data_IF_244600940612
#
_entry.id   IF_244600940612
#
_cell.length_a   1.000
_cell.length_b   1.000
_cell.length_c   1.000
_cell.angle_alpha   90.00
_cell.angle_beta   90.00
_cell.angle_gamma   90.00
#
_symmetry.space_group_name_H-M   'P 1'
#
loop_
_entity.id
_entity.type
_entity.pdbx_description
1 polymer ?
#
# COMPACT_ATOMS: atom_id res chain seq x y z
N UNK A 1 10.10 -2.45 -12.85
CA UNK A 1 9.20 -2.74 -11.91
C UNK A 1 8.92 -3.88 -11.37
N UNK A 2 8.88 -3.21 -9.80
CA UNK A 2 8.62 -4.56 -8.64
C UNK A 2 8.09 -5.86 -8.98
N UNK A 3 8.42 -6.97 -8.41
CA UNK A 3 8.72 -8.11 -8.47
C UNK A 3 8.72 -9.02 -7.61
N UNK A 4 8.01 -9.91 -7.17
CA UNK A 4 8.74 -10.81 -5.95
C UNK A 4 9.69 -12.17 -6.84
N UNK A 5 10.73 -12.42 -5.56
CA UNK A 5 12.08 -13.19 -5.85
C UNK A 5 11.57 -14.51 -6.69
N UNK A 6 12.29 -15.18 -7.03
CA UNK A 6 12.20 -16.12 -7.42
C UNK A 6 12.05 -17.36 -5.92
N UNK A 7 12.39 -17.31 -5.07
CA UNK A 7 12.39 -18.15 -3.56
C UNK A 7 10.47 -17.37 -3.50
N UNK A 8 10.07 -16.11 -3.07
CA UNK A 8 9.00 -15.99 -3.12
C UNK A 8 7.89 -17.02 -3.92
N UNK A 9 8.15 -16.68 -5.33
CA UNK A 9 7.60 -17.29 -6.12
C UNK A 9 7.97 -19.01 -6.10
N UNK A 10 8.43 -19.50 -5.68
CA UNK A 10 8.42 -21.45 -5.16
C UNK A 10 7.90 -21.51 -4.14
N UNK A 11 8.05 -20.88 -2.77
CA UNK A 11 7.07 -20.83 -2.12
C UNK A 11 5.63 -20.98 -2.21
N UNK A 12 5.20 -19.59 -2.96
CA UNK A 12 3.89 -19.87 -3.77
C UNK A 12 3.38 -20.72 -4.67
N UNK A 13 4.45 -21.21 -5.11
CA UNK A 13 4.05 -22.61 -6.11
C UNK A 13 3.81 -23.73 -5.40
N UNK A 14 5.01 -24.30 -4.00
CA UNK A 14 4.35 -25.05 -3.16
C UNK A 14 3.20 -25.02 -2.23
N UNK A 15 3.15 -24.04 -1.59
CA UNK A 15 1.74 -23.77 -0.97
C UNK A 15 0.52 -24.00 -1.49
N UNK A 16 0.22 -23.03 -2.78
CA UNK A 16 -0.42 -23.67 -4.08
C UNK A 16 -0.79 -24.96 -4.42
N UNK A 17 0.44 -26.01 -4.60
CA UNK A 17 -0.01 -27.06 -4.95
C UNK A 17 -0.13 -28.51 -3.82
N UNK A 18 0.09 -28.03 -2.98
CA UNK A 18 0.32 -28.74 -1.59
C UNK A 18 -1.29 -28.60 -1.25
N UNK A 19 -1.93 -27.33 -1.31
CA UNK A 19 -3.71 -27.12 -1.32
C UNK A 19 -3.37 -26.38 0.31
N UNK A 20 -2.41 -25.59 0.49
CA UNK A 20 -2.46 -25.11 1.94
C UNK A 20 -3.13 -23.63 1.81
N UNK A 21 -2.87 -23.34 0.29
CA UNK A 21 -3.29 -21.55 0.66
C UNK A 21 -4.91 -21.81 0.40
N UNK A 22 -5.78 -22.93 1.04
CA UNK A 22 -7.08 -23.22 0.21
C UNK A 22 -7.79 -22.28 -0.98
N UNK A 23 -8.98 -21.67 -0.92
CA UNK A 23 -9.55 -21.25 -1.75
C UNK A 23 -8.68 -19.92 -2.25
N UNK A 24 -7.47 -19.63 -2.18
CA UNK A 24 -6.45 -18.32 -2.80
C UNK A 24 -5.71 -18.78 -3.59
N UNK A 25 -5.64 -18.15 -4.74
CA UNK A 25 -5.26 -18.48 -5.84
C UNK A 25 -3.66 -17.76 -5.37
N UNK A 26 -2.66 -18.20 -6.28
CA UNK A 26 -0.83 -17.36 -6.16
C UNK A 26 -1.28 -16.49 -6.13
N UNK A 27 -1.78 -15.71 -7.18
CA UNK A 27 -1.87 -14.23 -7.70
C UNK A 27 -2.36 -13.48 -6.35
N UNK A 28 -3.34 -13.82 -5.24
CA UNK A 28 -4.24 -13.11 -4.26
C UNK A 28 -2.48 -12.99 -3.23
N UNK A 29 -1.70 -14.05 -3.07
CA UNK A 29 -0.91 -14.49 -2.19
C UNK A 29 0.76 -13.22 -2.91
N UNK A 30 0.72 -13.34 -3.82
CA UNK A 30 1.97 -12.61 -4.87
C UNK A 30 1.68 -10.85 -4.07
N UNK A 31 0.05 -11.16 -4.51
CA UNK A 31 -0.56 -9.15 -4.29
C UNK A 31 -0.30 -9.07 -2.58
N UNK A 32 -0.86 -9.90 -1.98
CA UNK A 32 -0.25 -9.59 -0.64
C UNK A 32 1.51 -9.44 0.11
N UNK A 33 2.08 -10.16 -0.59
CA UNK A 33 3.44 -9.68 -0.79
C UNK A 33 3.71 -7.90 -0.58
N UNK A 34 3.36 -8.09 -1.99
CA UNK A 34 3.80 -6.67 -2.51
C UNK A 34 3.29 -5.54 -1.30
N UNK A 35 1.76 -5.73 -0.91
CA UNK A 35 0.97 -4.92 0.09
C UNK A 35 1.92 -4.67 1.11
N UNK A 36 2.09 -6.37 1.59
CA UNK A 36 3.14 -5.99 3.18
C UNK A 36 4.08 -5.39 2.67
N UNK A 37 5.04 -5.33 1.39
CA UNK A 37 6.24 -4.50 1.39
C UNK A 37 5.94 -3.18 1.15
N UNK A 38 4.86 -2.80 0.61
CA UNK A 38 4.07 -1.17 0.42
C UNK A 38 4.34 -0.45 2.00
N UNK A 39 3.71 -2.04 3.03
CA UNK A 39 2.84 -1.62 4.45
C UNK A 39 4.29 -0.76 5.27
N UNK A 40 5.14 -2.09 4.79
CA UNK A 40 6.52 -1.66 5.51
C UNK A 40 7.41 -0.54 5.19
N UNK A 41 7.59 -0.13 4.17
CA UNK A 41 8.17 1.08 3.52
C UNK A 41 7.75 2.12 3.87
N UNK A 42 6.25 2.26 4.23
CA UNK A 42 5.36 3.54 4.41
C UNK A 42 5.40 4.12 5.76
N UNK A 43 4.85 2.90 6.66
CA UNK A 43 5.47 2.63 8.76
C UNK A 43 6.94 3.28 8.58
N UNK A 44 7.80 3.04 7.95
CA UNK A 44 9.25 3.46 8.56
C UNK A 44 8.85 5.05 7.95
N UNK A 45 8.19 5.65 7.25
CA UNK A 45 8.47 7.20 6.74
C UNK A 45 7.77 8.00 8.39
N UNK A 46 8.90 8.64 8.01
CA UNK A 46 8.59 10.00 9.40
C UNK A 46 8.67 11.27 8.49
N UNK A 47 7.69 11.80 9.68
CA UNK A 47 7.47 13.58 8.90
C UNK A 47 7.61 14.20 10.33
N UNK A 48 7.83 15.63 10.08
CA UNK A 48 7.56 16.81 10.79
C UNK A 48 6.07 16.80 10.74
N UNK A 49 5.95 16.88 12.27
CA UNK A 49 4.57 17.99 12.70
C UNK A 49 3.22 16.95 12.15
N UNK A 50 3.61 15.57 11.76
CA UNK A 50 2.58 14.43 10.97
C UNK A 50 2.34 13.05 11.09
N UNK A 51 1.42 12.35 11.79
CA UNK A 51 1.72 10.95 12.30
C UNK A 51 0.38 10.46 10.53
N UNK A 52 1.45 9.53 10.36
CA UNK A 52 0.21 8.06 9.62
C UNK A 52 -0.19 7.16 10.90
N UNK A 53 -1.43 6.88 10.10
CA UNK A 53 -2.30 5.74 11.40
C UNK A 53 -2.44 4.88 9.99
N UNK A 54 -2.40 3.71 10.24
CA UNK A 54 -2.58 2.41 9.33
C UNK A 54 -4.49 2.30 9.92
N UNK A 55 -4.85 2.12 8.63
CA UNK A 55 -6.13 1.78 8.97
C UNK A 55 -7.03 1.12 7.75
N UNK A 56 -8.31 0.75 7.57
CA UNK A 56 -8.85 0.10 6.97
C UNK A 56 -9.49 -0.84 7.16
N UNK A 57 -9.65 -1.72 5.80
CA UNK A 57 -9.81 -3.30 6.30
C UNK A 57 -8.55 -3.87 6.21
N UNK A 58 -7.45 -3.70 5.49
CA UNK A 58 -6.03 -4.42 5.47
C UNK A 58 -5.74 -4.15 7.44
N UNK A 59 -5.96 -2.85 8.08
CA UNK A 59 -5.64 -2.84 9.59
C UNK A 59 -6.49 -4.26 10.14
N UNK A 60 -7.28 -4.07 9.63
CA UNK A 60 -8.32 -5.21 9.81
C UNK A 60 -7.67 -6.85 10.12
N UNK A 61 -7.56 -7.04 8.67
CA UNK A 61 -6.91 -8.13 8.43
C UNK A 61 -5.14 -8.50 9.47
N UNK A 62 -4.50 -7.76 8.71
CA UNK A 62 -3.61 -7.94 9.09
C UNK A 62 -2.74 -7.23 10.65
N UNK A 63 -3.32 -6.31 10.73
CA UNK A 63 -2.74 -5.96 12.49
C UNK A 63 -3.43 -6.50 13.52
N UNK A 64 -5.09 -6.70 13.08
CA UNK A 64 -6.04 -6.90 14.34
C UNK A 64 -6.14 -8.66 14.63
N UNK A 65 -6.44 -8.86 12.71
CA UNK A 65 -6.80 -10.59 12.29
C UNK A 65 -8.40 -10.46 12.57
N UNK A 66 -9.40 -9.32 12.83
CA UNK A 66 -10.53 -9.29 13.01
C UNK A 66 -10.97 -9.80 11.64
N UNK A 67 -10.78 -10.10 10.44
CA UNK A 67 -11.22 -10.57 9.41
C UNK A 67 -10.66 -11.70 8.38
N UNK A 68 -10.93 -12.58 8.26
CA UNK A 68 -10.48 -13.42 7.67
C UNK A 68 -10.69 -13.11 6.01
N UNK A 69 -10.37 -11.66 5.32
CA UNK A 69 -10.65 -11.46 3.68
C UNK A 69 -9.29 -10.79 3.32
N UNK A 70 -8.73 -11.08 2.00
CA UNK A 70 -7.51 -10.60 1.33
C UNK A 70 -8.23 -8.93 1.49
N UNK A 71 -7.39 -8.19 1.62
CA UNK A 71 -7.28 -6.51 1.12
C UNK A 71 -6.45 -6.32 0.35
N UNK A 72 -6.75 -5.66 -0.68
CA UNK A 72 -5.47 -5.25 -1.69
C UNK A 72 -5.28 -3.79 -1.56
N UNK A 73 -5.56 -3.08 -0.76
CA UNK A 73 -5.89 -1.70 -0.70
C UNK A 73 -4.81 -1.03 0.85
N UNK A 74 -4.24 -0.41 0.60
CA UNK A 74 -3.53 0.33 1.63
C UNK A 74 -3.81 1.92 2.43
N UNK A 75 -4.81 1.91 3.02
CA UNK A 75 -5.50 2.91 3.54
C UNK A 75 -4.30 3.31 4.86
N UNK A 76 -4.02 4.87 4.32
CA UNK A 76 -3.17 5.92 5.40
C UNK A 76 -4.18 6.90 5.77
N UNK A 77 -4.17 7.28 7.29
CA UNK A 77 -4.99 8.54 7.48
C UNK A 77 -3.60 9.28 8.14
N UNK A 78 -4.03 10.54 7.57
CA UNK A 78 -2.66 11.57 8.07
C UNK A 78 -3.36 12.63 8.91
N UNK A 79 -2.78 12.40 10.07
CA UNK A 79 -3.20 13.62 11.51
C UNK A 79 -1.69 14.46 11.59
N UNK A 80 -2.38 15.58 11.63
CA UNK A 80 -1.05 17.02 11.54
C UNK A 80 -1.22 16.80 13.69
N UNK A 81 0.15 16.29 13.91
CA UNK A 81 0.21 16.70 15.66
C UNK A 81 -0.09 17.95 16.35
N UNK A 82 -1.40 17.72 17.42
CA UNK A 82 -1.64 18.94 18.48
C UNK A 82 -0.66 19.80 18.60
N UNK A 83 0.26 19.82 18.58
CA UNK A 83 1.19 21.13 18.64
C UNK A 83 1.93 21.68 17.74
N UNK A 84 1.55 21.20 16.63
CA UNK A 84 2.38 21.82 15.24
C UNK A 84 2.48 23.00 15.66
N UNK A 85 2.03 24.03 16.16
CA UNK A 85 2.26 25.70 15.62
C UNK A 85 2.28 25.74 13.99
N UNK A 86 1.56 25.06 13.33
CA UNK A 86 1.42 25.42 11.89
C UNK A 86 0.26 26.35 11.43
N UNK A 87 0.21 27.10 10.55
CA UNK A 87 -0.94 27.68 10.14
C UNK A 87 -1.61 26.91 9.16
N UNK A 88 -2.77 26.81 8.54
CA UNK A 88 -3.27 26.15 7.79
C UNK A 88 -3.05 26.10 6.07
N UNK A 89 -1.68 27.28 5.71
CA UNK A 89 -1.17 26.55 4.76
C UNK A 89 0.27 26.33 4.51
N UNK A 90 0.52 26.29 6.20
CA UNK A 90 1.98 25.48 6.48
C UNK A 90 1.44 23.51 6.66
N UNK A 91 0.12 23.16 7.54
CA UNK A 91 -0.22 22.24 7.30
C UNK A 91 -0.78 21.25 5.80
N UNK A 92 -0.73 22.18 4.82
CA UNK A 92 -1.18 22.12 3.39
C UNK A 92 0.34 21.80 2.56
N UNK A 93 1.31 22.50 2.82
CA UNK A 93 2.64 22.42 2.52
C UNK A 93 3.05 20.99 3.28
N UNK A 94 3.02 20.77 4.19
CA UNK A 94 3.46 19.69 4.79
C UNK A 94 2.83 18.41 4.39
N UNK A 95 1.44 18.41 4.28
CA UNK A 95 0.58 16.66 3.48
C UNK A 95 1.17 17.53 2.15
N UNK A 96 1.65 18.16 1.32
CA UNK A 96 2.04 17.51 0.01
C UNK A 96 3.61 17.49 0.12
N UNK A 97 4.20 17.69 1.00
CA UNK A 97 5.50 17.09 1.27
C UNK A 97 5.44 15.59 1.67
N UNK A 98 4.28 15.08 2.46
CA UNK A 98 4.17 13.81 2.88
C UNK A 98 3.84 13.03 1.86
N UNK A 99 3.26 13.61 1.04
CA UNK A 99 2.36 12.92 -0.25
C UNK A 99 3.73 12.65 -1.33
N UNK A 100 4.70 13.53 -1.58
CA UNK A 100 5.71 13.58 -2.37
C UNK A 100 6.43 12.19 -1.55
N UNK A 101 7.02 12.00 -0.30
CA UNK A 101 7.60 11.36 0.20
C UNK A 101 7.16 10.05 -0.02
N UNK A 102 6.21 9.22 0.15
CA UNK A 102 5.10 8.45 -0.36
C UNK A 102 5.91 8.05 -1.86
N UNK A 103 5.18 9.34 -2.95
CA UNK A 103 5.51 8.27 -3.78
C UNK A 103 7.15 8.20 -4.28
N UNK A 104 8.13 9.03 -3.67
CA UNK A 104 8.85 8.29 -3.72
C UNK A 104 9.54 7.18 -3.02
N UNK A 105 8.73 6.80 -1.89
CA UNK A 105 9.27 5.80 -0.88
C UNK A 105 8.88 4.66 -2.01
N UNK A 106 7.56 4.52 -2.54
CA UNK A 106 6.64 3.89 -3.38
C UNK A 106 7.34 3.66 -4.60
N UNK A 107 8.24 4.28 -5.30
CA UNK A 107 9.11 4.81 -6.93
C UNK A 107 10.51 4.21 -6.10
N UNK A 108 11.08 3.93 -5.21
CA UNK A 108 11.87 3.59 -5.15
C UNK A 108 12.14 2.06 -4.75
N UNK A 109 11.05 1.36 -4.11
CA UNK A 109 10.88 -0.05 -4.18
C UNK A 109 10.61 -0.51 -5.75
N UNK A 110 10.11 0.39 -7.05
CA UNK A 110 10.20 0.17 -7.85
C UNK A 110 9.07 0.05 -8.96
N UNK A 111 7.65 0.42 -7.63
CA UNK A 111 6.40 0.41 -8.31
C UNK A 111 6.40 1.61 -8.91
N UNK A 112 5.96 1.25 -10.53
CA UNK A 112 5.33 2.21 -11.47
C UNK A 112 4.12 3.26 -11.02
N UNK A 113 3.82 4.27 -10.50
CA UNK A 113 3.28 4.96 -10.44
C UNK A 113 2.07 4.51 -11.72
N UNK A 114 0.43 5.06 -11.35
CA UNK A 114 -0.71 5.19 -12.71
C UNK A 114 -0.70 6.48 -12.21
N UNK A 115 -0.69 7.34 -13.21
CA UNK A 115 -1.30 9.38 -13.32
C UNK A 115 -2.17 9.31 -13.10
N UNK A 116 -2.95 8.39 -13.47
CA UNK A 116 -4.50 8.48 -13.54
C UNK A 116 -5.35 8.06 -12.76
N UNK A 117 -4.90 7.84 -11.78
CA UNK A 117 -5.20 7.28 -10.43
C UNK A 117 -4.52 8.10 -9.31
N UNK A 118 -3.78 8.87 -9.65
CA UNK A 118 -2.77 9.84 -8.61
C UNK A 118 -4.16 11.05 -8.41
N UNK A 119 -4.75 10.98 -7.24
CA UNK A 119 -5.49 12.02 -6.89
C UNK A 119 -5.55 12.70 -5.77
N UNK A 120 -5.29 14.38 -5.13
CA UNK A 120 -5.35 14.89 -4.46
C UNK A 120 -6.40 15.56 -4.06
N UNK A 121 -7.03 15.68 -2.67
CA UNK A 121 -8.23 16.38 -2.77
C UNK A 121 -8.31 17.58 -1.47
N UNK A 122 -9.21 18.35 -1.39
CA UNK A 122 -9.26 19.07 0.08
C UNK A 122 -7.97 19.62 0.84
N UNK A 123 -6.90 20.21 -0.21
CA UNK A 123 -5.73 20.47 0.36
C UNK A 123 -4.77 19.51 0.51
N UNK A 124 -4.62 18.37 -0.13
CA UNK A 124 -3.98 17.22 0.19
C UNK A 124 -4.27 16.59 1.57
N UNK A 125 -5.78 16.81 1.71
CA UNK A 125 -6.39 15.79 3.18
C UNK A 125 -6.59 14.78 2.78
N UNK A 126 -6.91 14.59 1.22
CA UNK A 126 -7.07 13.23 1.11
C UNK A 126 -6.61 13.14 -0.40
N UNK A 127 -5.35 11.60 -0.49
CA UNK A 127 -4.35 11.60 -1.39
C UNK A 127 -4.74 9.98 -2.25
N UNK A 128 -4.86 9.46 -3.16
CA UNK A 128 -4.97 8.28 -3.55
C UNK A 128 -3.94 8.19 -4.94
N UNK A 129 -3.63 6.98 -5.25
CA UNK A 129 -2.54 6.83 -6.22
C UNK A 129 -2.82 5.15 -6.39
N UNK A 130 -2.51 4.89 -7.91
CA UNK A 130 -2.33 3.75 -8.29
C UNK A 130 -0.93 3.40 -8.22
N UNK A 131 -0.92 1.84 -8.26
CA UNK A 131 0.70 1.43 -8.15
C UNK A 131 1.13 0.04 -8.96
N UNK A 132 1.40 0.07 -10.12
CA UNK A 132 1.86 -1.25 -10.73
C UNK A 132 3.48 -2.02 -10.40
N UNK A 133 2.82 -3.15 -10.42
CA UNK A 133 3.74 -3.89 -10.29
C UNK A 133 4.23 -5.22 -11.81
N UNK A 134 5.41 -5.96 -11.89
CA UNK A 134 5.31 -6.97 -12.60
C UNK A 134 4.87 -8.29 -11.87
N UNK A 135 3.01 -8.69 -12.21
CA UNK A 135 2.66 -9.72 -11.50
C UNK A 135 3.68 -11.34 -12.53
N UNK A 136 3.91 -11.94 -11.96
CA UNK A 136 4.31 -13.80 -12.00
C UNK A 136 3.20 -14.43 -12.54
N UNK A 137 1.77 -13.96 -11.98
CA UNK A 137 0.65 -15.29 -11.95
C UNK A 137 -0.55 -14.50 -12.87
N UNK A 138 -1.71 -15.15 -13.55
CA UNK A 138 -2.75 -14.56 -14.19
C UNK A 138 -3.33 -13.81 -13.38
N UNK A 139 -4.13 -12.84 -13.73
CA UNK A 139 -4.97 -11.89 -12.82
C UNK A 139 -6.02 -12.38 -12.55
N UNK A 140 -6.39 -12.42 -11.29
CA UNK A 140 -7.96 -12.91 -10.78
C UNK A 140 -8.95 -12.00 -10.98
N UNK A 141 -9.99 -12.14 -11.54
CA UNK A 141 -11.29 -11.39 -11.86
C UNK A 141 -11.30 -10.77 -10.87
N UNK A 142 -11.61 -10.80 -9.56
CA UNK A 142 -12.06 -9.83 -8.64
C UNK A 142 -11.09 -8.90 -7.75
N UNK A 143 -9.69 -8.71 -7.93
CA UNK A 143 -8.98 -8.12 -7.48
C UNK A 143 -8.05 -7.17 -9.11
N UNK A 144 -8.05 -5.86 -8.48
CA UNK A 144 -7.24 -4.93 -9.61
C UNK A 144 -5.57 -5.48 -9.83
N UNK A 145 -5.28 -5.21 -10.88
CA UNK A 145 -3.86 -5.91 -11.52
C UNK A 145 -3.16 -4.82 -11.05
N UNK A 146 -3.38 -4.06 -9.56
CA UNK A 146 -2.32 -2.96 -9.11
C UNK A 146 -2.25 -3.15 -7.58
N UNK A 147 -1.72 -2.01 -7.05
CA UNK A 147 -1.99 -1.77 -5.83
C UNK A 147 -2.73 -0.52 -5.72
N UNK A 148 -3.90 0.05 -5.06
CA UNK A 148 -3.85 0.91 -4.61
C UNK A 148 -3.72 1.44 -3.30
N UNK A 149 -3.06 2.36 -2.84
CA UNK A 149 -3.39 3.43 -1.87
C UNK A 149 -3.52 5.06 -1.44
#
# INVERSE_FOLDING_TARGET
MKIISEEQKELIDSITAEGLAGNLSAFILEKDIHVTDALHALARLRHPHIQFVFCGGTSLSKAHGLIERMSEDVDLKVIPRGDHGLSQSGVRTHLSQLKDAVIKAMTAMGFGAIKEEQRALNGSRYFASGWHYKSRYATHTSLRPHLSL
#
